data_IF_987864192839
#
_entry.id   IF_987864192839
#
_cell.length_a   1.000
_cell.length_b   1.000
_cell.length_c   1.000
_cell.angle_alpha   90.00
_cell.angle_beta   90.00
_cell.angle_gamma   90.00
#
_symmetry.space_group_name_H-M   'P 1'
#
loop_
_entity.id
_entity.type
_entity.pdbx_description
1 polymer ?
#
# COMPACT_ATOMS: atom_id res chain seq x y z
N UNK A 1 23.14 -29.62 -11.21
CA UNK A 1 23.90 -28.42 -10.41
C UNK A 1 24.19 -27.47 -10.78
N UNK A 2 24.43 -27.19 -11.97
CA UNK A 2 24.80 -25.99 -12.84
C UNK A 2 23.50 -25.29 -13.19
N UNK A 3 22.61 -25.66 -13.54
CA UNK A 3 21.00 -25.25 -13.80
C UNK A 3 20.76 -24.79 -12.50
N UNK A 4 20.60 -25.47 -11.30
CA UNK A 4 20.39 -24.57 -9.63
C UNK A 4 21.20 -23.18 -9.43
N UNK A 5 22.24 -23.46 -9.67
CA UNK A 5 22.75 -22.11 -9.50
C UNK A 5 22.90 -20.98 -10.40
N UNK A 6 22.20 -21.47 -11.75
CA UNK A 6 21.60 -20.13 -12.53
C UNK A 6 20.51 -19.83 -12.54
N UNK A 7 19.63 -20.53 -11.81
CA UNK A 7 17.77 -19.96 -11.34
C UNK A 7 18.08 -18.50 -10.27
N UNK A 8 19.03 -18.17 -10.02
CA UNK A 8 18.69 -16.77 -9.23
C UNK A 8 19.23 -15.98 -10.22
N UNK A 9 20.08 -15.54 -11.20
CA UNK A 9 20.42 -15.27 -11.80
C UNK A 9 19.16 -14.91 -13.28
N UNK A 10 18.97 -16.24 -13.49
CA UNK A 10 17.64 -15.58 -14.55
C UNK A 10 16.16 -14.93 -13.99
N UNK A 11 16.30 -15.05 -12.47
CA UNK A 11 15.15 -14.45 -12.12
C UNK A 11 15.60 -12.96 -11.36
N UNK A 12 16.54 -12.71 -11.55
CA UNK A 12 17.02 -11.26 -11.16
C UNK A 12 17.33 -10.59 -13.06
N UNK A 13 17.30 -11.73 -13.88
CA UNK A 13 17.96 -10.87 -15.45
C UNK A 13 16.66 -9.52 -15.53
N UNK A 14 15.78 -9.43 -14.75
CA UNK A 14 14.56 -8.18 -15.55
C UNK A 14 15.54 -6.81 -14.46
N UNK A 15 15.64 -7.32 -13.25
CA UNK A 15 16.89 -6.01 -12.90
C UNK A 15 18.13 -5.72 -13.78
N UNK A 16 18.58 -6.13 -14.60
CA UNK A 16 19.72 -6.14 -15.77
C UNK A 16 19.29 -5.32 -16.91
N UNK A 17 17.61 -5.77 -17.33
CA UNK A 17 16.89 -5.41 -18.23
C UNK A 17 16.44 -3.94 -18.26
N UNK A 18 16.04 -3.73 -16.88
CA UNK A 18 15.21 -2.42 -16.60
C UNK A 18 15.21 -1.84 -14.88
N UNK A 19 16.52 -1.41 -14.76
CA UNK A 19 16.93 -0.76 -13.01
C UNK A 19 16.23 0.10 -12.65
N UNK A 20 15.04 0.77 -13.31
CA UNK A 20 14.29 1.59 -13.13
C UNK A 20 12.40 0.70 -12.56
N UNK A 21 12.34 -0.47 -12.84
CA UNK A 21 11.32 -1.00 -12.56
C UNK A 21 10.81 -1.16 -11.03
N UNK A 22 9.86 -0.35 -10.66
CA UNK A 22 9.32 -0.34 -9.51
C UNK A 22 8.98 -1.92 -8.83
N UNK A 23 9.67 -2.98 -7.88
CA UNK A 23 9.07 -4.37 -7.82
C UNK A 23 8.14 -4.29 -7.15
N UNK A 24 6.43 -5.52 -7.06
CA UNK A 24 5.78 -5.10 -6.12
C UNK A 24 6.65 -6.47 -5.48
N UNK A 25 5.65 -6.56 -4.39
CA UNK A 25 6.00 -7.30 -3.10
C UNK A 25 5.70 -9.45 -3.74
N UNK A 26 4.87 -9.25 -4.63
CA UNK A 26 4.47 -10.43 -5.53
C UNK A 26 5.85 -10.93 -6.40
N UNK A 27 6.62 -9.92 -6.84
CA UNK A 27 7.59 -10.15 -7.85
C UNK A 27 8.75 -10.58 -7.20
N UNK A 28 8.48 -10.79 -6.03
CA UNK A 28 9.85 -11.26 -4.92
C UNK A 28 9.41 -12.89 -4.18
N UNK A 29 8.59 -13.11 -4.64
CA UNK A 29 7.84 -14.45 -4.05
C UNK A 29 8.37 -15.45 -4.16
N UNK A 30 9.42 -15.74 -5.34
CA UNK A 30 10.29 -16.48 -5.68
C UNK A 30 11.27 -16.35 -5.03
N UNK A 31 11.84 -15.91 -4.58
CA UNK A 31 12.71 -16.19 -3.32
C UNK A 31 12.62 -16.65 -1.79
N UNK A 32 11.25 -17.26 -2.04
CA UNK A 32 10.66 -18.56 -1.13
C UNK A 32 11.62 -19.79 -1.52
N UNK A 33 11.47 -19.81 -3.37
CA UNK A 33 12.23 -21.40 -3.47
C UNK A 33 13.67 -21.44 -3.46
N UNK A 34 14.35 -19.93 -3.44
CA UNK A 34 15.51 -20.25 -2.57
C UNK A 34 16.21 -20.73 -1.15
N UNK A 35 15.21 -20.70 -0.28
CA UNK A 35 14.72 -21.37 1.04
C UNK A 35 14.79 -22.53 0.88
N UNK A 36 13.59 -23.08 -0.37
CA UNK A 36 13.54 -24.80 -0.59
C UNK A 36 14.84 -25.17 -1.26
N UNK A 37 14.98 -24.54 -1.92
CA UNK A 37 16.92 -25.48 -2.76
C UNK A 37 17.36 -25.26 -1.56
N UNK A 38 17.76 -24.32 -0.70
CA UNK A 38 18.39 -24.19 0.60
C UNK A 38 18.62 -25.58 0.79
N UNK A 39 16.96 -25.62 1.55
CA UNK A 39 17.02 -27.14 2.49
C UNK A 39 17.49 -28.20 1.80
N UNK A 40 16.85 -28.24 0.25
CA UNK A 40 16.85 -30.02 -0.39
C UNK A 40 18.53 -29.60 -0.53
N UNK A 41 19.38 -29.06 -0.43
CA UNK A 41 20.57 -28.87 -0.76
C UNK A 41 21.16 -29.47 0.78
N UNK A 42 20.87 -29.13 1.65
CA UNK A 42 21.14 -29.72 2.79
C UNK A 42 20.68 -31.05 3.00
N UNK A 43 19.52 -31.22 2.88
CA UNK A 43 19.08 -32.57 2.97
C UNK A 43 20.02 -33.66 1.77
N UNK A 44 20.32 -33.20 0.48
CA UNK A 44 21.11 -34.23 -0.57
C UNK A 44 22.44 -34.44 0.12
N UNK A 45 22.83 -33.22 0.55
CA UNK A 45 24.49 -33.40 1.31
C UNK A 45 24.85 -34.00 2.95
N UNK A 46 23.45 -33.61 3.62
CA UNK A 46 23.69 -34.38 4.98
C UNK A 46 24.16 -36.33 4.34
N UNK A 47 23.33 -36.58 3.69
CA UNK A 47 24.09 -38.45 3.81
C UNK A 47 25.28 -38.25 3.79
N UNK A 48 26.02 -37.61 3.75
CA UNK A 48 28.13 -37.52 3.23
C UNK A 48 28.57 -37.26 4.83
N UNK A 49 29.14 -38.18 5.04
CA UNK A 49 30.37 -38.29 5.95
C UNK A 49 30.98 -37.86 6.58
N UNK A 50 31.44 -36.67 5.16
CA UNK A 50 32.66 -36.05 5.20
C UNK A 50 32.60 -34.91 6.24
N UNK A 51 33.33 -34.81 6.86
CA UNK A 51 33.31 -33.22 8.10
C UNK A 51 33.42 -32.48 7.45
N UNK A 52 33.75 -31.85 6.55
CA UNK A 52 34.03 -30.52 5.77
C UNK A 52 32.68 -30.79 5.31
N UNK A 53 31.78 -31.48 4.20
CA UNK A 53 30.48 -31.35 4.06
C UNK A 53 29.46 -31.07 5.16
N UNK A 54 29.87 -31.71 6.53
CA UNK A 54 28.79 -31.50 7.56
C UNK A 54 28.85 -30.13 8.02
N UNK A 55 30.08 -30.09 8.00
CA UNK A 55 30.47 -28.32 9.01
C UNK A 55 29.85 -27.36 7.72
N UNK A 56 29.75 -27.52 6.43
CA UNK A 56 29.42 -26.56 5.19
C UNK A 56 27.31 -26.80 5.35
N UNK A 57 26.88 -27.81 6.08
CA UNK A 57 25.66 -28.11 5.96
C UNK A 57 25.51 -27.07 7.06
N UNK A 58 25.75 -27.38 8.21
CA UNK A 58 26.00 -26.72 9.61
C UNK A 58 25.56 -25.27 8.83
N UNK A 59 26.65 -24.56 8.89
CA UNK A 59 26.66 -23.50 8.09
C UNK A 59 25.69 -22.58 7.42
N UNK A 60 25.18 -23.88 6.29
CA UNK A 60 24.07 -23.15 5.89
C UNK A 60 22.97 -23.35 6.53
N UNK A 61 22.66 -24.19 7.45
CA UNK A 61 21.46 -23.80 8.31
C UNK A 61 21.35 -22.50 8.91
N UNK A 62 22.40 -22.22 9.81
CA UNK A 62 22.71 -21.52 10.49
C UNK A 62 22.32 -20.00 9.18
N UNK A 63 22.66 -19.75 8.26
CA UNK A 63 22.71 -18.75 7.29
C UNK A 63 20.98 -19.18 6.91
N UNK A 64 20.17 -20.05 6.68
CA UNK A 64 19.27 -19.99 6.17
C UNK A 64 18.26 -19.21 7.30
N UNK A 65 18.29 -19.66 8.90
CA UNK A 65 17.86 -19.52 10.21
C UNK A 65 18.40 -17.91 10.04
N UNK A 66 19.34 -17.20 10.07
CA UNK A 66 19.51 -15.82 9.98
C UNK A 66 18.64 -14.92 9.04
N UNK A 67 18.91 -15.35 7.59
CA UNK A 67 18.00 -15.01 6.68
C UNK A 67 16.42 -14.97 7.11
N UNK A 68 15.76 -15.96 7.55
CA UNK A 68 14.46 -16.63 7.71
C UNK A 68 13.61 -15.34 9.42
N UNK A 69 14.93 -15.48 10.19
CA UNK A 69 14.52 -14.42 11.46
C UNK A 69 14.50 -13.09 11.02
N UNK A 70 15.28 -12.75 10.27
CA UNK A 70 15.45 -10.80 9.47
C UNK A 70 14.43 -11.00 8.43
N UNK A 71 13.82 -11.87 7.63
CA UNK A 71 12.63 -11.54 7.00
C UNK A 71 11.13 -11.40 7.78
N UNK A 72 11.25 -12.35 9.07
CA UNK A 72 10.25 -12.55 10.07
C UNK A 72 10.53 -10.98 10.62
N UNK A 73 11.23 -10.30 11.17
CA UNK A 73 11.51 -8.83 11.85
C UNK A 73 10.81 -8.05 10.88
N UNK A 74 11.29 -7.74 9.74
CA UNK A 74 11.29 -6.86 8.76
C UNK A 74 9.50 -7.36 8.54
N UNK A 75 8.79 -8.54 8.22
CA UNK A 75 7.17 -8.72 7.62
C UNK A 75 6.83 -8.17 8.93
N UNK A 76 7.11 -8.46 10.30
CA UNK A 76 6.15 -7.63 11.66
C UNK A 76 6.45 -6.46 10.93
N UNK A 77 7.33 -5.62 11.14
CA UNK A 77 7.63 -4.04 11.14
C UNK A 77 6.39 -3.93 10.25
N UNK A 78 6.33 -4.12 8.61
CA UNK A 78 5.57 -3.96 7.68
C UNK A 78 4.19 -4.40 7.85
N UNK A 79 3.67 -5.60 8.73
CA UNK A 79 2.04 -5.72 9.10
C UNK A 79 1.59 -4.53 10.02
N UNK A 80 2.62 -4.30 11.37
CA UNK A 80 2.74 -3.47 12.18
C UNK A 80 1.91 -1.97 11.27
N UNK A 81 3.10 -1.51 10.63
CA UNK A 81 2.83 -0.24 9.27
C UNK A 81 1.69 -0.18 8.97
N UNK A 82 0.96 -1.37 8.64
CA UNK A 82 -0.21 -1.67 7.36
C UNK A 82 -1.25 -1.19 8.62
N UNK A 83 -1.35 -2.10 9.98
CA UNK A 83 -2.21 -1.93 10.83
C UNK A 83 -2.43 -0.53 11.40
N UNK A 84 -1.58 0.28 11.59
CA UNK A 84 -1.38 1.56 12.06
C UNK A 84 -1.83 2.61 10.62
N UNK A 85 -1.29 2.37 9.48
CA UNK A 85 -2.07 3.19 8.15
C UNK A 85 -3.44 2.70 8.17
N UNK A 86 -4.07 1.34 8.98
CA UNK A 86 -5.36 1.33 8.20
C UNK A 86 -6.85 2.14 9.25
N UNK A 87 -5.88 2.34 10.86
CA UNK A 87 -6.40 2.73 11.62
C UNK A 87 -6.43 4.18 11.42
N UNK A 88 -5.02 4.70 10.83
CA UNK A 88 -5.48 6.48 10.97
C UNK A 88 -6.38 6.58 9.82
N UNK A 89 -6.49 5.81 8.56
CA UNK A 89 -7.61 5.90 7.73
C UNK A 89 -8.98 5.77 8.05
N UNK A 90 -9.00 4.67 8.83
CA UNK A 90 -10.58 4.75 9.45
C UNK A 90 -10.77 5.82 10.40
N UNK A 91 -9.94 6.22 11.06
CA UNK A 91 -10.21 7.36 11.85
C UNK A 91 -10.22 8.41 10.76
N UNK A 92 -10.01 8.71 10.02
CA UNK A 92 -9.72 9.91 8.65
C UNK A 92 -11.31 9.76 7.86
N UNK A 93 -11.47 8.64 7.37
CA UNK A 93 -12.59 8.49 6.61
C UNK A 93 -14.06 8.63 7.55
N UNK A 94 -13.77 7.84 8.60
CA UNK A 94 -15.13 8.17 9.44
C UNK A 94 -15.44 9.68 9.77
N UNK A 95 -14.33 10.38 10.18
CA UNK A 95 -14.87 12.07 10.34
C UNK A 95 -15.28 12.57 8.89
N UNK A 96 -14.76 12.46 7.97
CA UNK A 96 -15.42 12.72 6.54
C UNK A 96 -16.95 12.49 6.02
N UNK A 97 -17.20 10.97 6.33
CA UNK A 97 -18.43 10.55 6.20
C UNK A 97 -19.05 11.45 7.29
N UNK A 98 -18.67 11.40 8.40
CA UNK A 98 -19.59 12.31 9.66
C UNK A 98 -19.64 13.65 8.92
N UNK A 99 -18.96 14.66 8.94
CA UNK A 99 -18.98 15.70 7.93
C UNK A 99 -19.73 15.90 6.78
N UNK A 100 -19.78 14.80 5.92
CA UNK A 100 -20.84 14.51 4.79
C UNK A 100 -22.32 14.54 5.58
N UNK A 101 -22.62 13.62 6.60
CA UNK A 101 -23.80 13.40 6.84
C UNK A 101 -24.51 14.12 7.42
N UNK A 102 -23.36 15.58 7.98
CA UNK A 102 -23.83 16.53 8.64
C UNK A 102 -24.37 17.70 7.95
N UNK A 103 -24.08 18.17 6.61
CA UNK A 103 -24.19 18.61 5.76
C UNK A 103 -25.66 18.73 5.74
N UNK A 104 -26.10 20.53 5.67
CA UNK A 104 -27.52 21.10 5.71
C UNK A 104 -28.40 20.53 4.18
N UNK A 105 -29.26 19.76 4.42
CA UNK A 105 -29.68 19.39 3.12
C UNK A 105 -29.43 17.99 2.36
N UNK A 106 -28.37 17.53 2.91
CA UNK A 106 -27.73 15.86 2.44
C UNK A 106 -28.51 15.42 2.30
N UNK A 107 -28.59 14.41 1.17
CA UNK A 107 -29.25 13.27 1.05
C UNK A 107 -28.57 12.09 0.60
N UNK A 108 -28.18 10.78 1.01
CA UNK A 108 -28.14 9.49 0.72
C UNK A 108 -28.09 9.39 -1.21
N UNK A 109 -29.05 9.57 -1.71
CA UNK A 109 -29.20 9.72 -3.38
C UNK A 109 -28.28 10.91 -4.01
N UNK A 110 -27.66 11.85 -3.69
CA UNK A 110 -26.74 12.60 -3.83
C UNK A 110 -25.66 12.36 -4.24
N UNK A 111 -25.71 12.35 -5.34
CA UNK A 111 -23.69 11.53 -5.86
C UNK A 111 -22.59 12.23 -4.84
N UNK A 112 -21.25 11.89 -5.26
CA UNK A 112 -20.26 12.23 -4.63
C UNK A 112 -18.94 12.57 -5.22
N UNK A 113 -18.08 13.25 -4.98
CA UNK A 113 -16.87 13.33 -6.20
C UNK A 113 -15.72 13.78 -4.87
N UNK A 114 -14.54 13.62 -5.47
CA UNK A 114 -13.72 13.80 -4.06
C UNK A 114 -12.60 14.39 -5.07
N UNK A 115 -11.99 15.99 -4.51
CA UNK A 115 -10.98 16.52 -5.41
C UNK A 115 -9.81 16.27 -4.42
N UNK A 116 -8.46 15.64 -5.15
CA UNK A 116 -7.03 15.52 -4.19
C UNK A 116 -7.73 14.11 -3.59
N UNK A 117 -6.51 14.39 -2.72
CA UNK A 117 -6.18 13.38 -2.20
C UNK A 117 -5.50 13.96 -0.36
N UNK A 118 -5.83 13.15 0.53
CA UNK A 118 -5.39 13.51 1.87
C UNK A 118 -4.06 12.97 2.26
N UNK A 119 -3.08 12.93 1.59
CA UNK A 119 -1.82 12.51 1.49
C UNK A 119 -1.00 13.26 2.92
N UNK A 120 -1.15 14.43 3.41
CA UNK A 120 -0.92 14.44 4.98
C UNK A 120 -1.29 14.13 5.99
N UNK A 121 -2.33 13.30 5.92
CA UNK A 121 -3.29 12.73 6.85
C UNK A 121 -2.79 11.64 7.00
N UNK A 122 -1.82 10.66 6.47
CA UNK A 122 -1.13 9.68 7.12
C UNK A 122 -0.02 9.56 7.49
N UNK A 123 0.98 10.26 7.69
CA UNK A 123 2.00 10.76 8.44
C UNK A 123 2.72 9.50 9.47
N UNK A 124 1.37 8.63 10.16
CA UNK A 124 2.42 7.69 10.80
C UNK A 124 3.16 6.70 10.04
N UNK A 125 3.06 6.72 8.52
CA UNK A 125 3.78 5.71 7.93
C UNK A 125 5.01 6.40 7.59
N UNK A 126 5.76 7.61 7.83
CA UNK A 126 6.45 8.50 7.70
C UNK A 126 7.55 7.71 9.13
N UNK A 127 6.66 6.92 10.54
CA UNK A 127 8.16 6.67 11.28
C UNK A 127 8.37 5.36 11.00
N UNK A 128 8.08 5.07 10.21
CA UNK A 128 8.31 3.39 9.58
C UNK A 128 9.51 3.37 8.52
N UNK A 129 9.42 4.72 7.71
CA UNK A 129 10.17 4.72 6.42
C UNK A 129 11.51 4.56 6.45
N UNK A 130 11.97 5.00 7.79
CA UNK A 130 13.46 5.05 7.98
C UNK A 130 14.14 3.19 8.84
N UNK A 131 12.86 2.80 8.99
CA UNK A 131 12.90 1.09 9.57
C UNK A 131 12.93 0.21 8.21
N UNK A 132 12.06 0.56 7.65
CA UNK A 132 11.78 -0.14 6.16
C UNK A 132 12.11 0.29 4.75
N UNK A 133 14.03 0.84 4.81
CA UNK A 133 14.17 1.10 3.36
C UNK A 133 13.73 0.85 1.67
N UNK A 134 13.09 -0.41 1.87
CA UNK A 134 12.24 -0.65 0.29
C UNK A 134 11.28 -0.88 0.81
N UNK A 135 10.30 0.33 -0.03
CA UNK A 135 8.33 0.17 -0.38
C UNK A 135 7.92 -1.11 -0.18
N UNK A 136 8.12 -2.37 0.11
CA UNK A 136 7.62 -3.31 -0.12
C UNK A 136 6.17 -3.64 0.57
N UNK A 137 5.23 -3.23 -0.35
CA UNK A 137 3.87 -3.32 -0.66
C UNK A 137 2.80 -2.86 0.41
N UNK A 138 3.88 -2.46 1.33
CA UNK A 138 2.69 -1.94 2.48
C UNK A 138 2.66 -0.15 2.15
N UNK A 139 1.84 0.28 1.52
CA UNK A 139 1.70 2.10 0.88
C UNK A 139 1.21 2.46 2.22
N UNK A 140 2.11 4.30 2.00
CA UNK A 140 1.69 4.79 2.55
C UNK A 140 0.45 5.38 2.99
N UNK A 141 -0.48 4.74 2.15
CA UNK A 141 -2.23 4.81 2.31
C UNK A 141 -3.17 3.71 1.77
N UNK A 142 -3.67 3.46 1.92
CA UNK A 142 -4.72 3.05 1.49
C UNK A 142 -5.43 3.00 0.45
N UNK A 143 -5.39 4.15 0.14
CA UNK A 143 -6.25 5.16 -1.06
C UNK A 143 -5.41 5.47 -1.89
N UNK A 144 -5.73 5.50 -3.20
CA UNK A 144 -4.15 5.75 -3.94
C UNK A 144 -4.75 6.77 -4.90
N UNK A 145 -6.40 6.85 -5.16
CA UNK A 145 -6.90 7.69 -6.14
C UNK A 145 -8.09 7.82 -5.30
N UNK A 146 -9.02 8.80 -6.27
CA UNK A 146 -10.47 9.51 -5.68
C UNK A 146 -11.39 7.77 -5.74
N UNK A 147 -11.26 6.74 -6.62
CA UNK A 147 -12.29 5.54 -6.45
C UNK A 147 -11.81 4.70 -5.27
N UNK A 148 -10.19 4.89 -5.38
CA UNK A 148 -9.96 3.54 -4.05
C UNK A 148 -10.49 4.31 -2.55
N UNK A 149 -10.55 5.83 -2.40
CA UNK A 149 -10.98 6.55 -1.14
C UNK A 149 -12.73 6.48 -1.12
N UNK A 150 -13.40 6.58 -2.07
CA UNK A 150 -15.27 6.22 -2.16
C UNK A 150 -15.20 4.96 -1.97
N UNK A 151 -14.66 3.93 -2.78
CA UNK A 151 -14.75 2.34 -2.51
C UNK A 151 -14.45 2.15 -0.84
N UNK A 152 -13.34 2.76 -0.34
CA UNK A 152 -13.06 2.56 0.98
C UNK A 152 -14.46 2.92 2.19
N UNK A 153 -14.50 4.33 1.74
CA UNK A 153 -15.76 4.85 2.60
C UNK A 153 -17.22 3.76 2.40
N UNK A 154 -17.58 3.22 1.04
CA UNK A 154 -18.59 2.83 1.24
C UNK A 154 -18.57 1.58 1.82
N UNK A 155 -17.29 0.80 1.58
CA UNK A 155 -16.99 -1.03 1.96
C UNK A 155 -17.12 -1.15 3.41
N UNK A 156 -15.68 0.05 3.88
CA UNK A 156 -15.40 0.06 5.15
C UNK A 156 -15.90 0.97 6.42
N UNK A 157 -16.86 2.16 5.92
CA UNK A 157 -16.83 3.61 6.62
C UNK A 157 -18.87 2.93 6.78
N UNK A 158 -18.77 2.87 5.22
CA UNK A 158 -20.76 2.51 5.26
C UNK A 158 -21.65 3.86 4.30
N UNK A 159 -20.99 4.25 4.42
CA UNK A 159 -20.93 5.73 3.00
C UNK A 159 -21.68 4.58 1.30
N UNK A 160 -23.21 5.16 2.07
CA UNK A 160 -24.06 4.69 0.94
C UNK A 160 -24.34 5.70 -0.48
N UNK A 161 -23.83 6.91 -0.29
CA UNK A 161 -24.24 7.96 -1.76
C UNK A 161 -23.59 7.36 -2.98
N UNK A 162 -24.16 7.50 -3.83
CA UNK A 162 -23.71 7.01 -5.50
C UNK A 162 -22.28 7.78 -6.06
N UNK A 163 -21.43 7.52 -6.33
CA UNK A 163 -20.32 7.85 -7.16
C UNK A 163 -20.66 9.15 -8.42
N UNK A 164 -20.30 10.02 -8.49
CA UNK A 164 -20.49 10.46 -9.48
C UNK A 164 -19.94 9.94 -10.92
N UNK A 165 -21.03 10.02 -11.93
CA UNK A 165 -20.62 9.62 -13.23
C UNK A 165 -20.04 10.88 -13.76
N UNK A 166 -18.73 10.24 -14.78
CA UNK A 166 -17.90 11.87 -15.59
C UNK A 166 -17.28 12.72 -14.41
N UNK A 167 -16.89 12.24 -12.81
CA UNK A 167 -16.52 13.31 -12.33
C UNK A 167 -15.61 14.66 -12.94
N UNK A 168 -14.72 14.38 -14.16
CA UNK A 168 -13.79 14.60 -14.43
C UNK A 168 -14.60 16.08 -15.37
N UNK A 169 -15.47 15.92 -16.23
CA UNK A 169 -16.58 16.91 -16.39
C UNK A 169 -17.16 17.40 -15.84
N UNK A 170 -17.89 17.65 -14.79
CA UNK A 170 -18.31 17.90 -13.64
C UNK A 170 -17.71 19.14 -12.89
N UNK A 171 -16.28 18.30 -12.65
CA UNK A 171 -15.36 19.19 -12.00
C UNK A 171 -14.89 20.13 -12.99
N UNK A 172 -14.68 20.51 -14.27
CA UNK A 172 -14.71 21.23 -15.09
C UNK A 172 -15.57 22.47 -15.10
N UNK A 173 -16.73 21.92 -15.42
CA UNK A 173 -17.78 22.56 -15.12
C UNK A 173 -18.36 23.76 -13.97
N UNK A 174 -17.50 23.24 -12.89
CA UNK A 174 -18.01 23.87 -11.47
C UNK A 174 -16.26 24.16 -11.21
N UNK A 175 -15.19 24.32 -11.57
CA UNK A 175 -13.81 24.58 -11.45
C UNK A 175 -13.98 25.71 -10.57
N UNK A 176 -14.41 26.74 -10.72
CA UNK A 176 -14.50 27.83 -10.09
C UNK A 176 -14.90 27.93 -8.38
N UNK A 177 -16.10 27.07 -8.50
CA UNK A 177 -16.62 27.25 -7.05
C UNK A 177 -15.18 26.09 -6.37
N UNK A 178 -15.27 25.07 -6.90
CA UNK A 178 -14.20 23.72 -6.31
C UNK A 178 -13.41 24.85 -5.92
N UNK A 179 -12.36 25.61 -6.73
CA UNK A 179 -11.14 26.04 -6.73
C UNK A 179 -11.39 26.90 -5.64
N UNK A 180 -12.58 28.04 -5.01
CA UNK A 180 -12.72 28.63 -3.81
C UNK A 180 -13.29 28.19 -2.77
N UNK A 181 -13.26 26.61 -2.67
CA UNK A 181 -13.12 25.40 -1.19
C UNK A 181 -11.95 25.46 -0.80
N UNK A 182 -12.26 25.75 0.48
CA UNK A 182 -10.79 25.35 1.35
C UNK A 182 -10.47 23.78 1.60
N UNK A 183 -9.51 23.42 1.70
CA UNK A 183 -9.17 21.96 1.98
C UNK A 183 -9.70 21.66 3.02
N UNK A 184 -10.08 20.53 3.21
CA UNK A 184 -10.56 19.47 4.46
C UNK A 184 -9.02 19.56 5.31
N UNK A 185 -9.05 19.61 6.63
CA UNK A 185 -10.46 19.66 7.51
C UNK A 185 -11.57 20.86 7.40
N UNK A 186 -10.71 21.92 7.13
CA UNK A 186 -11.18 23.53 7.13
C UNK A 186 -12.82 23.67 6.84
N UNK A 187 -13.40 24.38 7.81
CA UNK A 187 -14.75 24.73 6.99
C UNK A 187 -15.19 24.77 5.76
N UNK A 188 -16.12 24.61 4.96
CA UNK A 188 -16.51 24.49 4.10
C UNK A 188 -15.79 24.16 2.50
N UNK A 189 -15.06 22.85 3.41
CA UNK A 189 -14.34 21.58 2.73
C UNK A 189 -15.01 20.66 2.26
N UNK A 190 -16.35 20.73 2.42
CA UNK A 190 -17.31 19.57 2.25
C UNK A 190 -18.66 20.45 1.82
N UNK A 191 -19.08 20.66 0.69
CA UNK A 191 -20.12 21.62 -0.09
C UNK A 191 -21.44 20.85 -0.91
N UNK A 192 -22.46 21.25 -1.12
CA UNK A 192 -23.16 20.60 -2.05
C UNK A 192 -23.08 21.49 -3.30
N UNK A 193 -22.79 21.14 -4.98
CA UNK A 193 -22.77 21.65 -5.67
C UNK A 193 -23.57 20.99 -6.45
N UNK A 194 -24.54 21.80 -6.94
CA UNK A 194 -25.44 20.93 -7.98
C UNK A 194 -25.96 19.62 -8.10
N UNK A 195 -26.84 19.36 -6.74
CA UNK A 195 -26.97 18.40 -6.48
C UNK A 195 -25.68 17.41 -5.98
N UNK A 196 -25.14 17.50 -5.93
CA UNK A 196 -23.72 16.59 -5.85
C UNK A 196 -22.79 17.32 -4.76
N UNK A 197 -22.32 16.09 -3.84
CA UNK A 197 -21.76 16.70 -2.29
C UNK A 197 -19.95 16.10 -3.45
N UNK A 198 -19.03 17.44 -2.82
CA UNK A 198 -17.63 17.75 -3.49
C UNK A 198 -17.01 17.85 -2.09
N UNK A 199 -16.29 17.18 -2.01
CA UNK A 199 -15.03 16.55 -0.51
C UNK A 199 -13.92 17.28 -1.76
N UNK A 200 -13.18 18.10 -0.55
CA UNK A 200 -12.18 18.91 -1.26
C UNK A 200 -10.94 18.38 -0.19
N UNK A 201 -9.72 17.85 -0.63
CA UNK A 201 -8.67 17.59 0.15
C UNK A 201 -7.90 17.95 -0.52
N UNK A 202 -7.31 19.12 -1.46
CA UNK A 202 -6.24 19.87 -2.04
C UNK A 202 -5.70 19.08 -3.62
N UNK A 203 -5.30 19.99 -4.22
CA UNK A 203 -4.56 19.26 -5.31
C UNK A 203 -3.60 18.51 -4.63
N UNK A 204 -3.24 17.40 -5.43
CA UNK A 204 -1.88 16.43 -4.87
C UNK A 204 -1.37 17.00 -6.21
N UNK A 205 0.08 17.93 -5.46
CA UNK A 205 1.37 18.01 -6.36
C UNK A 205 2.17 16.32 -6.11
N UNK A 206 2.05 15.67 -7.11
CA UNK A 206 2.93 14.29 -7.76
C UNK A 206 4.25 14.73 -7.40
#
# INVERSE_FOLDING_TARGET
IISIGVIPFVWYCIYFISPEVIYHILMKQHFVFLFIIGLVLIELFYVHKNQVIQLINIGMLILLAVIGFNHTIISNIYYEKMSDVNKQSDALFNRVVYDIERIEQYDQTMPIVIIGFPSRALSIADRYDEKTPWNVGAGNRIAYDYGSALNYMKNEVGLHNPVKYLAGKFIDENREQIDAMPVWPAKGSIEIINNTIVVNFGENEW
#
